data_IF_470624230583
#
_entry.id   IF_470624230583
#
_cell.length_a   1.000
_cell.length_b   1.000
_cell.length_c   1.000
_cell.angle_alpha   90.00
_cell.angle_beta   90.00
_cell.angle_gamma   90.00
#
_symmetry.space_group_name_H-M   'P 1'
#
loop_
_entity.id
_entity.type
_entity.pdbx_description
1 polymer ?
#
# COMPACT_ATOMS: atom_id res chain seq x y z
N UNK A 1 -1.80 1.32 24.35
CA UNK A 1 -1.21 0.23 24.95
C UNK A 1 0.11 0.75 24.88
N UNK A 2 1.15 0.89 25.81
CA UNK A 2 1.99 1.27 26.12
C UNK A 2 3.35 1.23 25.27
N UNK A 3 3.39 0.08 24.78
CA UNK A 3 4.73 -0.12 23.77
C UNK A 3 4.09 -0.07 22.31
N UNK A 4 2.64 0.36 21.90
CA UNK A 4 2.80 1.40 20.77
C UNK A 4 2.79 2.47 20.82
N UNK A 5 2.36 3.01 22.02
CA UNK A 5 2.54 4.73 22.45
C UNK A 5 3.81 5.10 22.20
N UNK A 6 5.08 4.34 22.56
CA UNK A 6 6.40 4.10 22.65
C UNK A 6 6.58 3.99 21.35
N UNK A 7 6.07 3.38 20.16
CA UNK A 7 6.51 2.39 19.22
C UNK A 7 8.54 2.83 18.64
N UNK A 8 8.36 4.29 18.58
CA UNK A 8 9.76 4.43 18.14
C UNK A 8 11.06 3.95 18.56
N UNK A 9 10.99 3.82 20.36
CA UNK A 9 11.69 3.13 20.87
C UNK A 9 11.34 2.13 21.06
N UNK A 10 10.44 1.40 21.10
CA UNK A 10 10.17 -0.40 20.71
C UNK A 10 10.72 -0.70 19.47
N UNK A 11 10.90 -0.07 18.63
CA UNK A 11 11.25 -0.19 17.11
C UNK A 11 12.61 -0.89 17.50
N UNK A 12 13.37 -0.57 18.41
CA UNK A 12 14.75 -0.33 18.57
C UNK A 12 15.15 -2.30 19.35
N UNK A 13 14.52 -2.70 20.24
CA UNK A 13 14.29 -3.82 20.69
C UNK A 13 14.54 -4.64 19.26
N UNK A 14 15.28 -5.92 19.95
CA UNK A 14 15.74 -7.59 19.14
C UNK A 14 14.40 -7.94 18.32
N UNK A 15 13.59 -7.91 18.69
CA UNK A 15 12.75 -8.77 18.36
C UNK A 15 11.78 -7.89 17.35
N UNK A 16 11.67 -6.05 17.31
CA UNK A 16 11.12 -6.08 16.35
C UNK A 16 12.11 -5.44 15.45
N UNK A 17 13.23 -5.49 15.60
CA UNK A 17 14.51 -5.10 14.33
C UNK A 17 14.63 -6.01 13.45
N UNK A 18 14.38 -7.24 13.89
CA UNK A 18 14.32 -8.57 13.37
C UNK A 18 13.23 -8.63 12.77
N UNK A 19 11.74 -8.42 12.70
CA UNK A 19 10.67 -8.43 12.21
C UNK A 19 10.85 -7.63 10.95
N UNK A 20 11.23 -6.27 11.10
CA UNK A 20 11.65 -5.19 10.26
C UNK A 20 12.54 -5.82 9.32
N UNK A 21 13.87 -6.34 9.30
CA UNK A 21 14.78 -7.15 8.35
C UNK A 21 14.03 -8.14 7.71
N UNK A 22 13.11 -9.40 8.31
CA UNK A 22 12.11 -10.37 7.75
C UNK A 22 11.32 -9.68 6.96
N UNK A 23 10.67 -8.71 6.76
CA UNK A 23 9.53 -7.82 6.03
C UNK A 23 10.30 -7.28 5.00
N UNK A 24 11.44 -6.93 5.14
CA UNK A 24 11.85 -6.30 3.95
C UNK A 24 12.92 -7.14 2.88
N UNK A 25 13.49 -8.27 3.34
CA UNK A 25 13.74 -9.63 2.68
C UNK A 25 12.52 -10.00 1.98
N UNK A 26 11.17 -10.51 2.54
CA UNK A 26 10.43 -10.82 1.99
C UNK A 26 9.69 -9.79 1.03
N UNK A 27 9.45 -8.24 0.89
CA UNK A 27 9.25 -7.66 0.40
C UNK A 27 10.08 -7.58 -1.09
N UNK A 28 11.53 -7.69 -0.71
CA UNK A 28 12.57 -7.69 -1.88
C UNK A 28 12.68 -8.79 -2.67
N UNK A 29 12.20 -10.01 -1.93
CA UNK A 29 11.61 -11.04 -2.63
C UNK A 29 10.89 -10.91 -3.67
N UNK A 30 9.57 -10.81 -3.60
CA UNK A 30 8.26 -10.16 -4.36
C UNK A 30 8.91 -9.93 -5.82
N UNK A 31 9.51 -8.68 -5.28
CA UNK A 31 9.76 -7.69 -6.28
C UNK A 31 10.93 -8.29 -7.36
N UNK A 32 11.96 -8.94 -6.52
CA UNK A 32 12.77 -9.73 -7.28
C UNK A 32 12.20 -10.78 -8.48
N UNK A 33 11.68 -11.41 -8.01
CA UNK A 33 10.72 -12.50 -8.45
C UNK A 33 10.05 -12.25 -9.77
N UNK A 34 9.13 -10.83 -9.46
CA UNK A 34 8.31 -10.39 -10.67
C UNK A 34 9.34 -10.22 -11.60
N UNK A 35 10.50 -8.76 -11.35
CA UNK A 35 11.51 -8.35 -11.96
C UNK A 35 11.89 -9.35 -12.91
N UNK A 36 12.53 -10.74 -12.36
CA UNK A 36 13.16 -11.55 -13.41
C UNK A 36 12.01 -12.04 -14.02
N UNK A 37 10.74 -11.82 -14.54
CA UNK A 37 10.01 -12.45 -15.43
C UNK A 37 9.24 -10.84 -16.17
N UNK A 38 10.13 -10.12 -15.85
CA UNK A 38 9.61 -8.89 -17.01
C UNK A 38 8.53 -8.34 -16.90
N UNK A 39 7.83 -8.53 -15.45
CA UNK A 39 6.84 -7.22 -14.81
C UNK A 39 7.47 -6.06 -14.48
N UNK A 40 6.34 -5.41 -15.21
CA UNK A 40 6.75 -3.89 -14.64
C UNK A 40 5.82 -3.60 -13.34
N UNK A 41 6.56 -2.67 -12.12
CA UNK A 41 6.43 -2.33 -11.48
C UNK A 41 5.30 -0.90 -11.70
N UNK A 42 3.92 -0.80 -11.22
CA UNK A 42 3.22 0.68 -11.58
C UNK A 42 2.70 0.59 -9.96
N UNK A 43 2.42 2.03 -9.52
CA UNK A 43 2.13 2.61 -8.20
C UNK A 43 0.69 2.76 -8.79
N UNK A 44 -0.87 2.82 -7.85
CA UNK A 44 -1.44 2.90 -8.22
C UNK A 44 -2.27 4.60 -6.97
N UNK A 45 -2.82 4.96 -7.96
CA UNK A 45 -2.92 6.21 -6.65
C UNK A 45 -3.62 5.96 -5.37
N UNK A 46 -3.46 6.79 -4.28
CA UNK A 46 -3.88 6.57 -2.93
C UNK A 46 -5.13 6.96 -2.62
N UNK A 47 -5.59 7.93 -3.60
CA UNK A 47 -6.60 8.58 -2.97
C UNK A 47 -7.37 8.73 -4.77
N UNK A 48 -8.82 7.98 -4.25
CA UNK A 48 -9.52 7.72 -5.52
C UNK A 48 -10.93 8.52 -5.40
N UNK A 49 -11.59 8.79 -6.38
CA UNK A 49 -13.14 9.59 -6.33
C UNK A 49 -14.10 8.17 -6.40
N UNK A 50 -13.55 7.07 -6.27
CA UNK A 50 -14.82 5.27 -6.30
C UNK A 50 -13.88 4.59 -5.73
N UNK A 51 -15.16 4.72 -4.92
CA UNK A 51 -15.04 2.96 -4.07
C UNK A 51 -14.32 1.67 -4.92
N UNK A 52 -13.75 1.17 -4.84
CA UNK A 52 -12.78 -0.31 -5.95
C UNK A 52 -13.52 -1.05 -5.32
N UNK A 53 -14.51 -1.42 -4.09
CA UNK A 53 -15.36 -2.94 -3.66
C UNK A 53 -16.25 -2.10 -2.82
N UNK A 54 -17.64 -2.34 -2.94
CA UNK A 54 -18.69 -1.74 -2.92
C UNK A 54 -19.32 -1.57 -1.38
N UNK A 55 -18.27 -1.62 -0.56
CA UNK A 55 -18.22 -1.29 0.75
C UNK A 55 -18.50 0.12 1.39
N UNK A 56 -19.25 -0.06 2.57
CA UNK A 56 -19.66 1.06 3.22
C UNK A 56 -18.65 1.80 4.08
N UNK A 57 -17.43 1.79 4.15
CA UNK A 57 -16.76 2.25 5.31
C UNK A 57 -15.36 3.16 4.57
N UNK A 58 -15.36 3.82 3.80
CA UNK A 58 -14.09 4.58 3.25
C UNK A 58 -14.03 5.38 3.99
N UNK A 59 -12.71 5.74 4.04
CA UNK A 59 -12.17 7.04 4.85
C UNK A 59 -12.21 8.50 3.75
N UNK A 60 -12.77 9.16 4.28
CA UNK A 60 -13.30 10.43 3.21
C UNK A 60 -11.92 11.48 3.55
N UNK A 61 -11.92 12.17 2.69
CA UNK A 61 -10.35 13.47 2.46
C UNK A 61 -11.14 14.51 1.97
N UNK A 62 -11.29 16.00 2.30
CA UNK A 62 -11.51 16.86 1.83
C UNK A 62 -10.71 17.17 -0.12
N UNK A 63 -10.98 17.48 -1.01
CA UNK A 63 -10.42 17.21 -2.17
C UNK A 63 -10.26 19.01 -2.56
N UNK A 64 -9.85 20.06 -2.06
CA UNK A 64 -9.84 20.94 -2.61
C UNK A 64 -11.50 21.48 -2.56
N UNK A 65 -11.60 22.39 -3.52
CA UNK A 65 -12.99 22.83 -4.10
C UNK A 65 -13.48 22.10 -4.98
N UNK A 66 -12.92 20.93 -5.14
CA UNK A 66 -13.27 19.25 -6.20
C UNK A 66 -14.49 18.63 -5.03
N UNK A 67 -14.55 19.16 -4.11
CA UNK A 67 -15.69 17.81 -2.91
C UNK A 67 -14.29 17.13 -1.93
N UNK A 68 -14.70 15.43 -2.56
CA UNK A 68 -14.39 14.71 -1.36
C UNK A 68 -13.22 13.48 -1.94
N UNK A 69 -12.27 13.17 -1.69
CA UNK A 69 -11.79 11.82 -2.15
C UNK A 69 -11.79 10.83 -0.74
N UNK A 70 -11.37 9.46 -1.77
CA UNK A 70 -11.54 8.48 -0.75
C UNK A 70 -10.33 7.75 -0.69
N UNK A 71 -9.73 7.34 0.88
CA UNK A 71 -8.45 6.41 0.87
C UNK A 71 -8.90 5.14 0.15
N UNK A 72 -7.89 4.71 -1.01
CA UNK A 72 -8.14 3.34 -1.44
C UNK A 72 -8.11 2.17 -0.55
N UNK A 73 -9.01 1.15 -0.59
CA UNK A 73 -8.62 0.08 0.03
C UNK A 73 -7.82 -1.07 -0.64
N UNK A 74 -7.71 -0.57 -2.34
CA UNK A 74 -6.95 -1.58 -3.26
C UNK A 74 -6.24 -0.65 -4.23
N UNK A 75 -5.02 -1.45 -4.86
CA UNK A 75 -5.27 -0.93 -6.39
C UNK A 75 -5.65 -1.51 -7.64
N UNK A 76 -6.39 -2.49 -7.21
CA UNK A 76 -6.80 -3.41 -8.32
C UNK A 76 -7.58 -2.75 -9.19
N UNK A 77 -8.43 -2.15 -9.38
CA UNK A 77 -8.76 -1.28 -10.79
C UNK A 77 -7.95 -0.80 -11.58
N UNK A 78 -6.93 0.10 -11.15
CA UNK A 78 -5.79 0.03 -11.24
C UNK A 78 -4.65 -0.30 -12.55
N UNK A 79 -4.65 -1.78 -11.43
CA UNK A 79 -3.91 -2.69 -12.04
C UNK A 79 -4.00 -3.45 -12.97
N UNK A 80 -5.25 -3.61 -12.99
CA UNK A 80 -6.46 -4.29 -14.03
C UNK A 80 -5.88 -3.11 -15.71
N UNK A 81 -6.57 -1.82 -15.40
CA UNK A 81 -5.81 -1.03 -16.47
C UNK A 81 -4.49 -1.12 -17.01
N UNK A 82 -3.62 -1.04 -15.71
CA UNK A 82 -2.16 -1.06 -15.82
C UNK A 82 -1.59 -2.36 -16.94
N UNK A 83 -2.12 -3.29 -16.62
CA UNK A 83 -1.88 -4.88 -17.14
C UNK A 83 -2.25 -4.60 -18.54
N UNK A 84 -3.24 -4.14 -18.81
CA UNK A 84 -4.01 -3.78 -20.16
C UNK A 84 -2.75 -2.54 -20.82
N UNK A 85 -1.87 -1.79 -20.10
CA UNK A 85 -1.19 -1.12 -20.93
C UNK A 85 0.06 -1.38 -20.78
N UNK A 86 0.78 -1.72 -20.13
CA UNK A 86 2.52 -2.46 -19.62
C UNK A 86 2.48 -3.78 -19.99
N UNK A 87 1.37 -4.42 -20.38
CA UNK A 87 1.57 -5.75 -20.18
C UNK A 87 1.13 -6.58 -21.67
#
# INVERSE_FOLDING_TARGET
GFLQEQRHLWLRSSRQRLILAVRHSIIKAIRDYFDSRGFTLVDAPILTPAACEGTSTLFEVPYFDLGKAFLTQSGQLYGEAAAMAVG
#
